data_IF_372536903934
#
_entry.id   IF_372536903934
#
_cell.length_a   1.000
_cell.length_b   1.000
_cell.length_c   1.000
_cell.angle_alpha   90.00
_cell.angle_beta   90.00
_cell.angle_gamma   90.00
#
_symmetry.space_group_name_H-M   'P 1'
#
loop_
_entity.id
_entity.type
_entity.pdbx_description
1 polymer ?
#
# COMPACT_ATOMS: atom_id res chain seq x y z
N UNK A 1 15.12 -11.15 -6.79
CA UNK A 1 13.89 -10.87 -7.09
C UNK A 1 13.20 -11.86 -5.82
N UNK A 2 12.18 -10.81 -5.24
CA UNK A 2 11.46 -11.67 -4.60
C UNK A 2 10.26 -11.88 -4.82
N UNK A 3 9.45 -13.06 -4.38
CA UNK A 3 8.01 -13.41 -4.96
C UNK A 3 7.47 -13.57 -3.63
N UNK A 4 6.30 -12.75 -3.48
CA UNK A 4 5.37 -11.96 -3.09
C UNK A 4 3.67 -12.71 -2.93
N UNK A 5 3.38 -13.35 -1.71
CA UNK A 5 2.18 -13.93 -2.10
C UNK A 5 1.35 -13.81 -1.13
N UNK A 6 0.34 -12.78 -1.16
CA UNK A 6 -0.97 -12.40 0.01
C UNK A 6 -2.09 -12.67 -0.58
N UNK A 7 -2.82 -13.76 0.93
CA UNK A 7 -3.72 -14.26 0.90
C UNK A 7 -4.80 -13.35 1.56
N UNK A 8 -5.78 -12.81 1.20
CA UNK A 8 -7.17 -12.25 2.02
C UNK A 8 -8.48 -12.46 1.81
N UNK A 9 -8.79 -12.58 2.57
CA UNK A 9 -10.63 -13.39 2.03
C UNK A 9 -10.40 -14.13 1.24
N UNK A 10 -9.57 -15.27 1.35
CA UNK A 10 -9.48 -16.42 0.25
C UNK A 10 -8.90 -16.10 -0.75
N UNK A 11 -8.95 -14.96 -1.24
CA UNK A 11 -8.10 -14.29 -2.73
C UNK A 11 -6.51 -14.51 -2.52
N UNK A 12 -5.87 -15.14 -3.97
CA UNK A 12 -4.72 -15.44 -3.48
C UNK A 12 -3.92 -13.99 -4.47
N UNK A 13 -2.65 -13.07 -4.27
CA UNK A 13 -2.29 -12.24 -5.05
C UNK A 13 -0.84 -13.16 -4.80
N UNK A 14 -0.33 -12.35 -6.48
CA UNK A 14 1.40 -12.85 -6.35
C UNK A 14 1.96 -11.75 -7.16
N UNK A 15 2.87 -10.96 -6.59
CA UNK A 15 3.34 -10.10 -7.16
C UNK A 15 4.75 -10.63 -7.46
N UNK A 16 5.98 -9.86 -7.85
CA UNK A 16 7.60 -10.01 -7.89
C UNK A 16 7.91 -8.75 -8.05
N UNK A 17 8.86 -8.22 -6.81
CA UNK A 17 9.53 -7.33 -6.64
C UNK A 17 11.14 -7.17 -5.83
N UNK A 18 11.79 -5.96 -5.91
CA UNK A 18 13.00 -6.29 -5.71
C UNK A 18 13.48 -5.92 -4.24
N UNK A 19 12.15 -5.35 -3.59
CA UNK A 19 11.84 -4.92 -2.36
C UNK A 19 10.81 -4.94 -1.46
N UNK A 20 10.72 -5.74 -0.48
CA UNK A 20 9.24 -5.74 0.83
C UNK A 20 9.89 -5.35 2.32
N UNK A 21 8.37 -4.48 2.18
CA UNK A 21 8.78 -3.59 3.50
C UNK A 21 7.02 -4.64 4.23
N UNK A 22 6.79 -4.66 5.39
CA UNK A 22 5.66 -4.56 6.08
C UNK A 22 5.88 -3.76 7.57
N UNK A 23 4.59 -2.96 7.44
CA UNK A 23 4.84 -2.08 8.40
C UNK A 23 3.61 -1.74 9.59
N UNK A 24 4.17 -2.41 10.80
CA UNK A 24 2.94 -2.50 11.94
C UNK A 24 2.36 -1.16 12.52
N UNK A 25 1.47 -1.26 13.19
CA UNK A 25 1.03 -0.23 14.01
C UNK A 25 1.79 0.72 14.21
N UNK A 26 3.04 0.14 14.60
CA UNK A 26 3.91 1.41 15.65
C UNK A 26 4.88 2.08 14.47
N UNK A 27 4.57 1.89 13.08
CA UNK A 27 5.10 2.73 12.11
C UNK A 27 4.39 3.83 11.57
N UNK A 28 5.27 4.52 10.84
CA UNK A 28 4.42 5.80 10.19
C UNK A 28 3.58 5.70 9.28
N UNK A 29 3.77 4.47 8.08
CA UNK A 29 3.30 4.03 7.39
C UNK A 29 1.48 3.72 7.14
N UNK A 30 1.38 2.82 8.60
CA UNK A 30 0.43 2.20 9.13
C UNK A 30 -0.28 3.70 9.50
N UNK A 31 -0.07 4.71 10.34
CA UNK A 31 -0.69 5.90 10.37
C UNK A 31 -1.05 6.67 9.90
N UNK A 32 -0.04 6.78 8.62
CA UNK A 32 -1.03 7.31 7.30
C UNK A 32 -1.75 6.81 6.17
N UNK A 33 -1.94 5.35 6.45
CA UNK A 33 -2.76 4.25 6.24
C UNK A 33 -4.09 4.84 6.51
N UNK A 34 -4.01 4.60 8.10
CA UNK A 34 -5.30 5.36 8.76
C UNK A 34 -6.10 6.66 8.77
N UNK A 35 -4.94 7.62 8.08
CA UNK A 35 -5.35 9.12 8.28
C UNK A 35 -5.42 9.04 6.59
N UNK A 36 -5.81 8.06 5.51
CA UNK A 36 -6.17 8.26 5.04
C UNK A 36 -7.48 7.71 4.30
N UNK A 37 -7.67 6.48 5.30
CA UNK A 37 -9.25 5.57 5.37
C UNK A 37 -10.07 7.29 6.12
N UNK A 38 -9.71 7.26 7.17
CA UNK A 38 -10.72 8.98 7.70
C UNK A 38 -10.68 10.05 6.65
N UNK A 39 -9.92 10.31 5.67
CA UNK A 39 -9.97 11.27 4.56
C UNK A 39 -10.70 10.91 3.83
N UNK A 40 -11.54 9.74 3.11
CA UNK A 40 -12.13 9.00 2.59
C UNK A 40 -13.35 8.49 3.53
N UNK A 41 -13.47 8.72 4.90
CA UNK A 41 -14.55 8.54 5.67
C UNK A 41 -14.94 6.84 5.53
N UNK A 42 -14.30 6.14 5.08
CA UNK A 42 -14.01 4.58 5.29
C UNK A 42 -13.25 3.73 6.62
N UNK A 43 -13.74 2.94 6.94
CA UNK A 43 -13.56 1.82 8.10
C UNK A 43 -12.06 1.00 7.42
N UNK A 44 -10.63 1.08 7.88
CA UNK A 44 -10.07 0.45 7.39
C UNK A 44 -10.14 -1.17 7.48
N UNK A 45 -10.99 -1.84 8.42
CA UNK A 45 -11.24 -3.10 8.34
C UNK A 45 -12.15 -3.71 7.55
N UNK A 46 -12.95 -3.05 6.60
CA UNK A 46 -13.62 -3.05 5.24
C UNK A 46 -12.59 -2.96 4.27
N UNK A 47 -11.27 -2.06 4.14
CA UNK A 47 -10.45 -2.46 3.12
C UNK A 47 -9.40 -3.30 2.87
N UNK A 48 -9.40 -3.56 1.64
CA UNK A 48 -7.97 -4.02 1.18
C UNK A 48 -7.22 -3.41 0.84
N UNK A 49 -7.62 -2.40 -0.02
CA UNK A 49 -6.42 -1.42 -0.11
C UNK A 49 -6.54 0.25 -0.38
N UNK A 50 -5.49 1.04 -0.04
CA UNK A 50 -5.95 2.67 -0.68
C UNK A 50 -4.89 2.90 -1.50
N UNK A 51 -5.14 3.72 -2.23
CA UNK A 51 -4.30 4.20 -3.32
C UNK A 51 -4.47 5.86 -3.27
N UNK A 52 -3.03 5.97 -3.58
CA UNK A 52 -2.76 7.48 -3.20
C UNK A 52 -1.96 7.82 -3.89
N UNK A 53 -2.29 9.56 -4.81
CA UNK A 53 -1.54 10.27 -5.73
C UNK A 53 -1.35 11.27 -4.50
N UNK A 54 0.22 11.52 -4.34
CA UNK A 54 0.40 13.13 -4.04
C UNK A 54 -0.06 14.16 -4.59
N UNK A 55 -0.41 15.49 -4.09
CA UNK A 55 -0.54 16.75 -4.45
C UNK A 55 0.89 17.11 -4.82
N UNK A 56 1.12 17.53 -6.65
CA UNK A 56 2.74 18.23 -7.11
C UNK A 56 2.05 19.60 -7.20
N UNK A 57 3.14 21.01 -6.69
CA UNK A 57 2.94 22.06 -7.07
C UNK A 57 4.19 22.40 -7.99
N UNK A 58 3.89 23.83 -8.64
CA UNK A 58 5.36 24.15 -9.81
C UNK A 58 6.03 25.37 -9.17
N UNK A 59 5.56 25.92 -7.56
CA UNK A 59 6.23 26.72 -7.12
C UNK A 59 6.11 26.32 -5.58
N UNK A 60 7.00 26.89 -5.15
CA UNK A 60 6.94 26.95 -2.91
C UNK A 60 6.12 27.41 -2.10
N UNK A 61 4.93 28.32 -2.97
CA UNK A 61 3.42 28.63 -2.05
C UNK A 61 2.59 27.64 -2.49
N UNK A 62 2.35 26.69 -3.62
CA UNK A 62 1.86 25.76 -3.89
C UNK A 62 0.38 26.26 -3.97
N UNK A 63 0.93 26.92 -5.05
CA UNK A 63 -0.84 28.05 -6.17
C UNK A 63 -0.84 27.19 -7.17
N UNK A 64 0.17 26.93 -7.49
CA UNK A 64 0.67 26.49 -9.22
C UNK A 64 0.22 24.68 -9.24
N UNK A 65 -0.89 24.14 -9.39
CA UNK A 65 -0.71 22.73 -9.20
C UNK A 65 -0.78 21.97 -10.27
N UNK A 66 0.52 21.16 -10.52
CA UNK A 66 0.76 20.18 -11.47
C UNK A 66 0.14 18.77 -11.37
N UNK A 67 -0.23 18.64 -10.21
CA UNK A 67 -1.19 16.91 -10.11
C UNK A 67 -1.91 17.52 -9.16
N UNK A 68 -2.89 17.18 -9.00
CA UNK A 68 -4.01 17.37 -8.12
C UNK A 68 -3.87 15.45 -6.90
N UNK A 69 -4.09 15.76 -5.63
CA UNK A 69 -4.12 14.85 -4.92
C UNK A 69 -5.74 14.30 -5.05
N UNK A 70 -5.17 12.87 -5.20
CA UNK A 70 -6.06 11.17 -5.65
C UNK A 70 -6.32 10.71 -4.27
N UNK A 71 -7.24 10.12 -3.79
CA UNK A 71 -7.64 9.30 -2.73
C UNK A 71 -8.50 8.31 -3.61
N UNK A 72 -8.25 6.75 -3.52
CA UNK A 72 -9.43 6.07 -3.60
C UNK A 72 -9.33 4.66 -3.37
N UNK A 73 -9.97 3.48 -2.82
CA UNK A 73 -9.40 2.66 -1.85
C UNK A 73 -10.44 1.08 -2.43
N UNK A 74 -10.13 -0.57 -2.60
CA UNK A 74 -10.93 -1.14 -2.56
C UNK A 74 -11.21 -1.76 -1.64
N UNK A 75 -12.39 -2.37 -1.57
CA UNK A 75 -13.52 -2.98 -0.53
C UNK A 75 -12.53 -4.73 -0.02
N UNK A 76 -13.13 -5.00 1.29
CA UNK A 76 -12.53 -6.31 1.54
C UNK A 76 -14.11 -7.50 1.00
N UNK A 77 -13.80 -8.68 0.53
CA UNK A 77 -15.44 -9.38 0.71
C UNK A 77 -15.61 -9.62 1.33
N UNK A 78 -14.87 -9.70 2.70
CA UNK A 78 -15.12 -9.87 4.09
C UNK A 78 -14.24 -8.98 5.52
N UNK A 79 -14.99 -8.31 5.62
CA UNK A 79 -14.18 -7.47 7.05
C UNK A 79 -13.46 -8.54 7.65
N UNK A 80 -12.39 -7.27 8.27
CA UNK A 80 -11.41 -8.33 9.04
C UNK A 80 -11.70 -7.63 10.45
N UNK A 81 -11.13 -8.38 11.86
CA UNK A 81 -11.49 -7.61 13.02
C UNK A 81 -10.55 -6.68 13.37
N UNK A 82 -9.34 -6.62 12.60
CA UNK A 82 -8.53 -5.84 13.06
C UNK A 82 -7.26 -6.15 11.97
N UNK A 83 -6.92 -4.80 11.75
CA UNK A 83 -5.29 -4.36 10.56
C UNK A 83 -4.27 -4.45 11.42
N UNK A 84 -3.41 -5.56 11.40
CA UNK A 84 -1.91 -5.37 12.16
C UNK A 84 -0.75 -5.23 11.65
N UNK A 85 -1.20 -4.87 10.22
CA UNK A 85 0.41 -4.13 8.76
C UNK A 85 -0.78 -3.76 8.23
N UNK A 86 0.36 -2.90 7.23
CA UNK A 86 0.39 -2.54 5.81
C UNK A 86 2.01 -3.02 5.46
N UNK A 87 1.28 -3.01 4.20
CA UNK A 87 2.09 -3.06 2.93
C UNK A 87 2.43 -1.86 1.61
N UNK A 88 3.14 -1.72 1.44
CA UNK A 88 2.97 -0.71 0.85
C UNK A 88 4.22 -0.39 -0.73
N UNK A 89 3.42 -0.77 -1.34
CA UNK A 89 4.21 -0.53 -2.99
C UNK A 89 4.21 1.06 -3.81
N UNK A 90 4.88 0.90 -4.81
CA UNK A 90 4.54 2.42 -5.45
C UNK A 90 4.70 2.30 -6.89
N UNK A 91 4.01 2.85 -7.54
CA UNK A 91 4.52 2.77 -9.38
C UNK A 91 4.89 4.12 -9.87
N UNK A 92 6.15 4.28 -9.88
CA UNK A 92 7.18 5.25 -10.54
C UNK A 92 6.00 6.01 -11.74
N UNK A 93 6.14 7.44 -11.67
CA UNK A 93 5.65 7.73 -12.75
C UNK A 93 6.37 7.85 -14.22
N UNK A 94 5.62 7.63 -14.86
CA UNK A 94 6.27 7.88 -16.43
C UNK A 94 6.82 8.90 -16.80
N UNK A 95 6.52 9.74 -16.48
CA UNK A 95 6.79 11.04 -17.01
C UNK A 95 8.69 11.70 -15.78
N UNK A 96 8.16 11.69 -14.94
CA UNK A 96 9.21 11.76 -13.32
C UNK A 96 9.70 10.66 -12.51
N UNK A 97 9.34 9.25 -13.08
CA UNK A 97 9.95 8.63 -11.69
C UNK A 97 11.45 8.47 -11.59
N UNK A 98 12.14 8.97 -12.56
CA UNK A 98 13.73 9.16 -12.77
C UNK A 98 14.06 10.44 -11.71
N UNK A 99 13.18 11.11 -11.34
CA UNK A 99 13.49 12.64 -10.52
C UNK A 99 12.74 11.27 -8.55
N UNK A 100 12.46 10.28 -8.97
CA UNK A 100 11.76 9.95 -7.52
C UNK A 100 10.50 10.27 -7.11
N UNK A 101 9.81 10.50 -8.54
CA UNK A 101 8.42 11.21 -7.97
C UNK A 101 7.59 9.95 -8.10
N UNK A 102 6.86 9.41 -7.54
CA UNK A 102 6.10 8.63 -7.68
C UNK A 102 4.51 8.86 -8.65
N UNK A 103 3.92 7.65 -8.85
CA UNK A 103 2.79 8.20 -9.75
C UNK A 103 1.49 7.85 -8.60
N UNK A 104 1.74 6.66 -7.80
CA UNK A 104 0.89 6.19 -7.24
C UNK A 104 1.33 5.36 -5.91
N UNK A 105 0.79 5.44 -4.94
CA UNK A 105 1.16 4.61 -3.11
C UNK A 105 0.29 3.64 -3.62
N UNK A 106 0.07 2.20 -3.32
CA UNK A 106 -0.42 1.77 -2.63
C UNK A 106 -0.16 0.88 -1.55
N UNK A 107 -1.05 1.17 -0.41
CA UNK A 107 -1.21 0.26 0.72
C UNK A 107 -1.98 -0.34 0.93
N UNK A 108 -1.53 -1.63 0.83
CA UNK A 108 -2.33 -3.03 1.12
C UNK A 108 -2.81 -3.54 2.51
N UNK A 109 -3.78 -3.16 3.18
CA UNK A 109 -3.90 -3.43 4.38
C UNK A 109 -4.21 -4.68 5.04
N UNK A 110 -3.49 -5.41 6.12
CA UNK A 110 -3.34 -6.34 6.20
C UNK A 110 -4.07 -6.83 7.75
N UNK A 111 -5.19 -7.61 7.43
CA UNK A 111 -6.18 -8.14 8.68
C UNK A 111 -5.04 -9.25 9.54
N UNK A 112 -5.62 -9.57 10.32
CA UNK A 112 -5.24 -10.85 11.35
C UNK A 112 -5.62 -11.72 10.90
N UNK A 113 -6.71 -12.25 10.04
CA UNK A 113 -6.98 -13.56 9.14
C UNK A 113 -5.93 -13.58 8.09
N UNK A 114 -5.22 -12.52 7.90
CA UNK A 114 -4.81 -12.61 6.19
C UNK A 114 -3.04 -12.79 6.37
N UNK A 115 -2.17 -13.52 5.21
CA UNK A 115 -1.25 -14.32 5.03
C UNK A 115 -0.57 -13.86 3.87
N UNK A 116 0.74 -13.75 4.59
CA UNK A 116 1.75 -13.37 3.43
C UNK A 116 3.17 -14.03 3.66
N UNK A 117 3.55 -14.55 2.59
CA UNK A 117 4.59 -15.21 2.00
C UNK A 117 5.47 -14.41 1.15
N UNK A 118 6.72 -14.28 1.28
CA UNK A 118 7.91 -13.87 0.84
C UNK A 118 8.57 -15.02 -0.02
N UNK A 119 9.02 -14.94 -1.05
CA UNK A 119 10.21 -16.29 -1.52
C UNK A 119 11.09 -15.40 -1.52
N UNK A 120 12.29 -16.03 -1.78
CA UNK A 120 13.50 -15.16 -2.99
C UNK A 120 13.57 -16.42 -3.74
N UNK A 121 14.52 -16.00 -4.84
CA UNK A 121 14.51 -16.60 -6.03
C UNK A 121 14.93 -18.03 -5.79
N UNK A 122 15.30 -18.59 -5.20
CA UNK A 122 16.03 -20.07 -4.67
C UNK A 122 14.60 -21.09 -4.38
N UNK A 123 13.22 -20.46 -3.96
CA UNK A 123 12.25 -20.29 -3.81
C UNK A 123 12.13 -20.77 -1.62
N UNK A 124 13.03 -19.76 -0.59
CA UNK A 124 13.34 -19.95 0.25
C UNK A 124 12.35 -18.98 0.69
N UNK A 125 12.06 -19.15 1.67
CA UNK A 125 10.57 -18.10 2.74
C UNK A 125 11.82 -17.22 3.16
N UNK A 126 11.60 -16.14 3.37
CA UNK A 126 12.17 -15.06 3.96
C UNK A 126 11.39 -14.44 4.69
N UNK A 127 10.42 -14.43 4.71
CA UNK A 127 9.22 -13.88 5.44
C UNK A 127 7.76 -14.76 5.61
N UNK A 128 6.97 -14.58 6.92
CA UNK A 128 6.28 -14.72 6.71
C UNK A 128 5.20 -14.36 7.57
N UNK A 129 3.81 -14.34 8.05
CA UNK A 129 3.09 -13.95 8.76
C UNK A 129 1.59 -14.49 8.44
#
# INVERSE_FOLDING_TARGET
>A
MLTIKIIQDGVTSITESNSFAFYDETSREYKEMLRLADKLKENPTELNGIYYTQPMFADQECKEVIRKESIYCSARNNPTDKIIGVMMDFIPDDEYGNQGIEKEIAYSLIGAEDHIYVTNEQGKTVFNI
#
